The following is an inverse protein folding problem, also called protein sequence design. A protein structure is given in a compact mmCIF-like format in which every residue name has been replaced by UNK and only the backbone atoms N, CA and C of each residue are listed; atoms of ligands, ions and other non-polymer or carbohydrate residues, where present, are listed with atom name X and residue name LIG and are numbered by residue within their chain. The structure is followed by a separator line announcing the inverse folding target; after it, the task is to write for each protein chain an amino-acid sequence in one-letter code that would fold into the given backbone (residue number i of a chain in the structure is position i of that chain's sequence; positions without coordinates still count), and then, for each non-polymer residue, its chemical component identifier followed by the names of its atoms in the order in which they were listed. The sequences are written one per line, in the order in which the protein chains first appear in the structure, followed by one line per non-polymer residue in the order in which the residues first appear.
data_IF_831474191536
#
_entry.id   IF_831474191536
#
_cell.length_a   1.000
_cell.length_b   1.000
_cell.length_c   1.000
_cell.angle_alpha   90.00
_cell.angle_beta   90.00
_cell.angle_gamma   90.00
#
_symmetry.space_group_name_H-M   'P 1'
#
loop_
_entity.id
_entity.type
_entity.pdbx_description
1 polymer ?
#
# COMPACT_ATOMS: atom_id res chain seq x y z
N UNK A 1 19.50 -1.00 -2.73
CA UNK A 1 18.44 -1.06 -4.07
C UNK A 1 17.62 -2.01 -4.12
N UNK A 2 16.44 -2.26 -3.87
CA UNK A 2 15.42 -3.30 -3.69
C UNK A 2 15.31 -3.47 -5.56
N UNK A 3 15.66 -4.83 -6.73
CA UNK A 3 14.80 -5.27 -7.66
C UNK A 3 13.29 -4.21 -7.20
N UNK A 4 13.15 -3.53 -8.77
CA UNK A 4 11.41 -2.97 -9.16
C UNK A 4 10.66 -4.70 -9.01
N UNK A 5 9.49 -5.01 -8.29
CA UNK A 5 8.64 -5.62 -8.45
C UNK A 5 8.09 -6.36 -10.18
N UNK A 6 8.27 -7.54 -10.08
CA UNK A 6 7.72 -8.53 -11.24
C UNK A 6 6.25 -8.03 -11.71
N UNK A 7 6.04 -7.93 -12.74
CA UNK A 7 4.41 -7.99 -13.36
C UNK A 7 3.65 -9.18 -12.28
N UNK A 8 4.18 -10.35 -12.19
CA UNK A 8 3.55 -10.98 -11.46
C UNK A 8 2.73 -10.76 -9.82
N UNK A 9 4.19 -10.17 -9.51
CA UNK A 9 4.16 -9.66 -7.85
C UNK A 9 2.93 -8.54 -7.43
N UNK A 10 3.18 -7.57 -8.84
CA UNK A 10 2.26 -6.50 -8.38
C UNK A 10 0.69 -6.73 -8.53
N UNK A 11 0.21 -8.11 -9.92
CA UNK A 11 -0.67 -8.65 -9.96
C UNK A 11 -1.31 -9.11 -8.57
N UNK A 12 -0.87 -9.97 -8.72
CA UNK A 12 -0.73 -10.53 -6.93
C UNK A 12 -1.11 -9.25 -6.18
N UNK A 13 -0.66 -8.54 -5.62
CA UNK A 13 -0.54 -7.68 -4.85
C UNK A 13 -2.54 -6.92 -5.19
N UNK A 14 -2.72 -6.42 -6.27
CA UNK A 14 -3.77 -5.97 -6.77
C UNK A 14 -4.95 -6.65 -6.31
N UNK A 15 -4.87 -8.40 -6.98
CA UNK A 15 -5.99 -9.31 -6.21
C UNK A 15 -5.98 -9.20 -4.92
N UNK A 16 -5.01 -9.22 -4.16
CA UNK A 16 -4.99 -9.39 -2.59
C UNK A 16 -5.76 -8.27 -2.01
N UNK A 17 -5.34 -6.70 -3.04
CA UNK A 17 -6.44 -5.69 -2.49
C UNK A 17 -7.42 -5.45 -2.64
N UNK A 18 -7.83 -6.15 -3.86
CA UNK A 18 -9.41 -5.59 -4.69
C UNK A 18 -10.24 -6.68 -4.17
N UNK A 19 -9.34 -7.69 -3.05
CA UNK A 19 -10.28 -8.76 -2.18
C UNK A 19 -10.40 -8.80 -0.73
N UNK A 20 -9.92 -7.44 -0.68
CA UNK A 20 -9.90 -6.63 0.90
C UNK A 20 -10.92 -5.97 1.03
N UNK A 21 -11.78 -5.77 1.60
CA UNK A 21 -12.91 -4.77 1.79
C UNK A 21 -11.93 -3.60 2.22
N UNK A 22 -12.12 -2.28 1.08
CA UNK A 22 -11.91 -1.58 1.62
C UNK A 22 -12.26 -0.29 2.89
N UNK A 23 -12.45 -0.98 3.52
CA UNK A 23 -13.01 -0.57 4.97
C UNK A 23 -11.55 0.13 5.97
N UNK A 24 -11.94 1.48 5.95
CA UNK A 24 -10.82 2.21 7.15
C UNK A 24 -10.75 1.15 8.08
N UNK A 25 -9.43 1.02 8.77
CA UNK A 25 -9.07 0.83 10.06
C UNK A 25 -8.47 1.60 11.33
N UNK A 26 -8.45 1.24 12.30
CA UNK A 26 -8.30 2.13 13.31
C UNK A 26 -7.27 1.19 14.61
N UNK A 27 -5.95 1.03 14.29
CA UNK A 27 -4.98 0.75 15.27
C UNK A 27 -5.32 1.71 16.97
N UNK A 28 -5.22 0.88 17.91
CA UNK A 28 -5.41 0.83 19.23
C UNK A 28 -4.66 0.39 20.25
N UNK A 29 -3.62 1.02 21.02
CA UNK A 29 -2.72 0.18 21.99
C UNK A 29 -2.92 1.07 23.50
N UNK A 30 -3.71 0.02 24.41
CA UNK A 30 -4.33 0.53 25.55
C UNK A 30 -4.17 -0.18 26.35
N UNK A 31 -3.76 0.11 27.73
CA UNK A 31 -3.55 -1.12 28.93
C UNK A 31 -2.56 -2.02 28.13
N UNK A 32 -2.07 -2.67 27.59
CA UNK A 32 -1.36 -4.00 26.92
C UNK A 32 -2.32 -4.71 26.00
N UNK A 33 -3.42 -3.86 25.67
CA UNK A 33 -3.88 -4.46 24.43
C UNK A 33 -4.26 -3.66 23.43
N UNK A 34 -3.71 -4.56 22.38
CA UNK A 34 -3.37 -3.76 20.89
C UNK A 34 -5.12 -4.64 20.11
N UNK A 35 -5.71 -3.81 19.54
CA UNK A 35 -6.85 -3.67 18.94
C UNK A 35 -6.79 -3.58 17.91
N UNK A 36 -7.30 -3.47 16.76
CA UNK A 36 -7.93 -3.45 15.14
C UNK A 36 -9.06 -3.39 15.23
N UNK A 37 -9.94 -2.18 15.07
CA UNK A 37 -10.98 -2.01 14.77
C UNK A 37 -11.36 -1.39 13.44
N UNK A 38 -12.36 -2.02 12.46
CA UNK A 38 -13.11 -1.64 11.60
C UNK A 38 -13.46 0.06 12.28
N UNK A 39 -13.62 0.61 11.45
CA UNK A 39 -13.86 2.39 11.98
C UNK A 39 -15.19 2.49 12.03
N UNK A 40 -15.82 1.62 10.81
CA UNK A 40 -17.92 1.47 10.93
C UNK A 40 -18.16 1.15 12.26
N UNK A 41 -17.50 0.92 12.94
CA UNK A 41 -17.82 -0.12 14.51
C UNK A 41 -17.84 0.63 15.30
N UNK A 42 -16.92 2.32 15.47
CA UNK A 42 -16.65 3.28 16.18
C UNK A 42 -18.08 3.88 16.63
N UNK A 43 -17.72 4.88 18.06
CA UNK A 43 -19.02 5.97 18.53
C UNK A 43 -18.03 7.03 18.60
N UNK A 44 -18.95 8.26 18.67
CA UNK A 44 -18.19 9.13 19.30
C UNK A 44 -16.76 9.67 18.40
N UNK A 45 -16.56 8.89 17.04
CA UNK A 45 -15.25 10.04 16.20
C UNK A 45 -15.12 10.91 16.46
N UNK A 46 -13.99 11.79 17.13
CA UNK A 46 -13.15 12.84 16.70
C UNK A 46 -11.98 12.98 15.63
N UNK A 47 -12.15 13.98 14.53
CA UNK A 47 -11.21 13.93 13.81
C UNK A 47 -10.61 15.35 14.19
N UNK A 48 -9.08 15.21 13.96
CA UNK A 48 -8.41 16.68 13.42
C UNK A 48 -8.50 17.23 12.65
N UNK A 49 -8.05 18.60 12.02
CA UNK A 49 -7.65 19.02 11.16
C UNK A 49 -7.10 18.21 9.83
N UNK A 50 -6.45 16.84 10.08
CA UNK A 50 -6.06 16.25 8.61
C UNK A 50 -7.13 15.08 8.74
N UNK A 51 -7.68 15.01 9.25
CA UNK A 51 -8.89 14.40 9.12
C UNK A 51 -8.39 12.75 9.79
N UNK A 52 -7.69 12.70 10.69
CA UNK A 52 -6.77 12.06 11.59
C UNK A 52 -7.67 11.57 12.38
N UNK A 53 -8.08 10.08 13.22
CA UNK A 53 -9.19 9.50 14.07
C UNK A 53 -7.98 10.29 15.51
N UNK A 54 -8.46 11.32 16.25
CA UNK A 54 -7.68 11.53 17.25
C UNK A 54 -8.47 11.33 18.32
N UNK A 55 -9.96 10.71 18.88
CA UNK A 55 -10.30 10.23 19.99
C UNK A 55 -12.08 9.48 19.05
N UNK A 56 -12.07 8.35 20.18
CA UNK A 56 -13.36 7.31 19.84
C UNK A 56 -13.57 6.78 21.00
N UNK A 57 -14.95 5.96 21.06
CA UNK A 57 -15.01 5.40 22.01
C UNK A 57 -15.72 3.87 21.48
N UNK A 58 -15.15 2.83 22.05
CA UNK A 58 -15.85 1.69 21.92
C UNK A 58 -17.18 1.47 21.88
N UNK A 59 -17.79 0.33 20.77
CA UNK A 59 -19.02 0.03 20.62
C UNK A 59 -19.42 -0.94 22.02
N UNK A 60 -20.30 -0.65 23.03
CA UNK A 60 -20.95 -1.61 24.16
C UNK A 60 -20.88 -3.35 23.54
N UNK A 61 -21.50 -3.31 22.35
CA UNK A 61 -21.89 -4.50 21.64
C UNK A 61 -21.14 -4.54 19.82
N UNK A 62 -20.27 -5.80 19.46
CA UNK A 62 -19.71 -5.39 18.00
C UNK A 62 -19.82 -6.83 17.24
N UNK A 63 -20.04 -6.81 16.08
CA UNK A 63 -19.83 -7.50 15.21
C UNK A 63 -18.70 -8.57 15.48
N UNK A 64 -18.52 -10.01 15.22
CA UNK A 64 -17.06 -11.12 15.18
C UNK A 64 -16.48 -10.31 14.01
N UNK A 65 -16.94 -8.94 12.98
CA UNK A 65 -16.10 -8.71 12.21
C UNK A 65 -15.57 -7.53 12.15
N UNK A 66 -16.07 -6.94 13.48
CA UNK A 66 -15.83 -5.08 13.65
C UNK A 66 -14.39 -5.10 14.10
N UNK A 67 -14.13 -6.20 15.14
CA UNK A 67 -12.81 -6.24 15.84
C UNK A 67 -11.97 -7.19 15.41
N UNK A 68 -11.22 -6.82 14.08
CA UNK A 68 -10.11 -7.43 13.40
C UNK A 68 -9.19 -8.29 13.90
N UNK A 69 -8.46 -7.35 14.64
CA UNK A 69 -7.66 -8.40 15.80
C UNK A 69 -7.83 -7.88 16.95
N UNK A 70 -7.57 -8.69 18.35
CA UNK A 70 -7.06 -8.25 19.48
C UNK A 70 -5.90 -8.95 20.26
N UNK A 71 -4.94 -8.44 20.63
CA UNK A 71 -3.26 -9.32 21.21
C UNK A 71 -3.52 -8.66 22.50
N UNK A 72 -3.82 -9.56 23.44
CA UNK A 72 -3.10 -8.53 24.85
C UNK A 72 -1.74 -9.57 25.24
N UNK A 73 -1.17 -8.69 25.09
CA UNK A 73 0.42 -8.71 25.77
C UNK A 73 1.38 -8.95 26.62
N UNK A 74 2.06 -9.80 26.49
CA UNK A 74 2.45 -10.78 27.58
C UNK A 74 3.09 -10.27 29.01
N UNK A 75 3.10 -10.31 29.88
CA UNK A 75 3.56 -10.28 31.40
C UNK A 75 3.22 -8.33 31.83
N UNK A 76 1.77 -8.12 31.26
CA UNK A 76 1.26 -6.26 31.66
C UNK A 76 2.21 -5.90 30.93
N UNK A 77 3.05 -5.71 29.91
CA UNK A 77 3.54 -4.62 29.22
C UNK A 77 2.56 -3.78 28.66
N UNK A 78 2.68 -2.46 29.68
CA UNK A 78 1.27 -1.46 29.38
C UNK A 78 2.28 -0.46 28.18
N UNK A 79 3.31 -0.13 28.60
CA UNK A 79 4.12 0.45 28.41
C UNK A 79 5.33 0.23 27.01
N UNK A 80 5.62 0.77 26.04
CA UNK A 80 6.31 0.61 25.20
C UNK A 80 8.09 0.68 25.74
N UNK A 81 8.88 0.22 25.29
CA UNK A 81 10.47 -0.40 25.38
C UNK A 81 10.34 -1.47 27.14
N UNK A 82 9.10 -2.23 27.60
CA UNK A 82 9.34 -2.83 28.55
C UNK A 82 9.73 -4.30 27.89
N UNK A 83 9.38 -4.83 26.90
CA UNK A 83 9.71 -6.49 26.11
C UNK A 83 9.85 -5.97 24.53
N UNK A 84 11.04 -6.41 23.86
CA UNK A 84 11.10 -5.79 22.83
C UNK A 84 10.18 -7.03 21.89
N UNK A 85 9.43 -8.23 22.36
CA UNK A 85 9.09 -8.76 21.17
C UNK A 85 7.50 -8.29 21.04
N UNK A 86 7.07 -7.96 22.26
CA UNK A 86 5.76 -7.16 21.98
C UNK A 86 5.46 -5.54 21.56
N UNK A 87 6.89 -4.66 21.67
CA UNK A 87 7.49 -3.42 21.21
C UNK A 87 7.58 -3.89 19.77
N UNK A 88 7.80 -5.51 18.92
CA UNK A 88 8.05 -5.61 17.77
C UNK A 88 6.28 -5.55 17.37
N UNK A 89 5.97 -6.66 18.08
CA UNK A 89 4.40 -6.96 17.85
C UNK A 89 3.50 -5.78 17.64
N UNK A 90 3.56 -4.56 18.24
CA UNK A 90 3.07 -3.42 18.40
C UNK A 90 3.29 -2.60 16.84
N UNK A 91 4.69 -2.31 16.78
CA UNK A 91 5.14 -1.91 15.22
C UNK A 91 4.54 -2.63 14.10
N UNK A 92 4.77 -4.10 14.08
CA UNK A 92 4.47 -4.59 13.18
C UNK A 92 2.69 -4.30 12.54
N UNK A 93 2.07 -4.77 13.80
CA UNK A 93 0.57 -4.79 13.38
C UNK A 93 0.31 -3.04 12.83
N UNK A 94 0.91 -2.06 13.83
CA UNK A 94 0.80 -0.64 12.95
C UNK A 94 0.94 -0.31 11.70
N UNK A 95 2.19 -1.00 11.22
CA UNK A 95 2.49 -0.79 9.85
C UNK A 95 1.53 -1.64 8.83
N UNK A 96 1.11 -2.81 9.55
CA UNK A 96 0.12 -3.19 8.74
C UNK A 96 -1.00 -2.59 8.22
N UNK A 97 -1.31 -1.98 9.23
CA UNK A 97 -2.71 -0.87 9.45
C UNK A 97 -2.47 0.14 8.89
N UNK A 98 -1.01 0.96 8.66
CA UNK A 98 -0.92 2.04 7.96
C UNK A 98 -0.50 1.85 6.30
N UNK A 99 0.13 0.52 6.35
CA UNK A 99 0.29 0.05 4.93
C UNK A 99 -0.89 -0.46 4.32
N UNK A 100 -2.07 -0.62 4.48
CA UNK A 100 -3.13 -0.69 4.09
C UNK A 100 -4.02 -0.01 3.73
N UNK A 101 -3.81 1.56 4.72
CA UNK A 101 -4.24 2.54 4.31
C UNK A 101 -3.75 3.67 3.09
N UNK A 102 -2.43 3.03 2.91
CA UNK A 102 -1.48 3.37 1.78
C UNK A 102 -1.85 3.08 0.74
N UNK A 103 -2.13 1.92 0.68
CA UNK A 103 -1.59 1.05 -0.53
C UNK A 103 -2.72 0.87 -1.10
N UNK A 104 -4.07 1.64 -1.88
CA UNK A 104 -4.71 2.03 -2.76
C UNK A 104 -4.07 2.98 -3.51
N UNK A 105 -3.75 4.26 -2.75
CA UNK A 105 -3.14 5.35 -4.01
C UNK A 105 -1.80 4.96 -4.21
N UNK A 106 -0.90 3.86 -3.29
CA UNK A 106 0.16 3.87 -4.08
C UNK A 106 0.12 2.76 -5.48
N UNK A 107 -1.28 1.69 -5.75
CA UNK A 107 -1.37 1.01 -6.51
C UNK A 107 -1.79 1.65 -8.03
N UNK A 108 -2.60 2.79 -7.63
CA UNK A 108 -3.12 3.78 -8.42
C UNK A 108 -2.17 5.12 -8.84
N UNK A 109 -0.69 5.28 -8.06
CA UNK A 109 0.50 5.55 -8.77
C UNK A 109 0.99 4.66 -9.47
N UNK A 110 1.08 3.40 -8.98
CA UNK A 110 1.96 2.40 -10.09
C UNK A 110 1.30 2.35 -11.66
N UNK A 111 -0.24 2.17 -11.24
CA UNK A 111 -0.98 2.15 -12.84
C UNK A 111 -1.01 3.14 -13.53
N UNK A 112 -0.70 4.52 -12.85
CA UNK A 112 -0.48 5.64 -13.44
C UNK A 112 1.24 5.85 -13.98
N UNK A 113 2.35 5.24 -13.27
CA UNK A 113 3.48 5.31 -14.02
C UNK A 113 3.85 4.27 -14.86
N UNK A 114 3.25 3.36 -14.97
CA UNK A 114 3.42 2.07 -16.13
C UNK A 114 2.60 2.71 -17.08
N UNK A 115 1.54 3.33 -17.25
CA UNK A 115 0.60 4.15 -18.32
C UNK A 115 1.25 4.86 -19.14
N UNK A 116 2.26 5.82 -18.34
CA UNK A 116 3.27 6.41 -18.58
C UNK A 116 4.70 5.84 -19.45
N UNK A 117 5.49 5.49 -18.71
CA UNK A 117 6.10 4.44 -19.39
C UNK A 117 5.54 3.85 -20.53
N UNK A 118 4.90 3.07 -20.50
CA UNK A 118 4.45 2.54 -21.65
C UNK A 118 3.78 3.41 -23.19
N UNK A 119 3.29 5.14 -22.63
CA UNK A 119 3.42 5.72 -23.32
C UNK A 119 4.84 6.25 -24.07
N UNK A 120 5.57 6.67 -23.63
CA UNK A 120 6.91 6.48 -23.93
C UNK A 120 7.98 5.64 -24.87
N UNK A 121 7.28 4.38 -23.90
CA UNK A 121 7.84 3.57 -25.17
C UNK A 121 7.37 3.16 -26.23
N UNK A 122 6.16 3.56 -26.63
CA UNK A 122 4.98 3.48 -27.80
C UNK A 122 5.94 4.84 -28.79
N UNK A 123 6.05 5.72 -28.18
CA UNK A 123 6.36 6.94 -28.78
C UNK A 123 7.60 6.82 -29.29
N UNK A 124 8.53 6.18 -28.56
CA UNK A 124 9.91 6.07 -29.06
C UNK A 124 10.38 5.12 -29.89
N UNK A 125 9.05 3.60 -30.22
CA UNK A 125 9.16 2.75 -31.57
C UNK A 125 8.46 3.52 -32.40
N UNK A 126 7.31 4.39 -32.21
CA UNK A 126 6.72 4.92 -33.28
C UNK A 126 7.54 5.35 -34.69
N UNK A 127 6.67 5.12 -35.85
CA UNK A 127 7.28 5.61 -37.15
C UNK A 127 8.32 6.43 -37.40
N UNK A 128 7.24 7.78 -36.57
CA UNK A 128 7.93 9.13 -36.57
C UNK A 128 10.04 9.19 -36.35
N UNK A 129 9.77 8.66 -35.31
CA UNK A 129 11.25 8.24 -34.28
C UNK A 129 12.37 6.88 -34.91
N UNK A 130 11.49 6.48 -36.48
CA UNK A 130 12.53 5.26 -36.67
C UNK A 130 12.89 5.86 -37.94
N UNK A 131 12.02 7.01 -38.35
CA UNK A 131 12.64 8.00 -39.43
C UNK A 131 14.09 8.92 -38.98
N UNK A 132 13.89 9.50 -37.75
CA UNK A 132 14.78 10.16 -37.12
C UNK A 132 16.38 9.02 -37.26
N UNK A 133 15.75 7.86 -36.85
CA UNK A 133 17.09 7.08 -36.87
C UNK A 133 17.77 6.75 -37.89
N UNK A 134 16.51 5.92 -38.77
CA UNK A 134 17.44 6.36 -40.54
C UNK A 134 17.85 7.70 -41.25
N UNK A 135 17.40 8.56 -40.73
CA UNK A 135 18.37 10.02 -41.01
C UNK A 135 19.82 10.06 -40.39
N UNK A 136 19.69 10.00 -39.35
CA UNK A 136 21.15 9.62 -38.34
C UNK A 136 22.18 8.62 -38.93
N UNK A 137 22.13 7.62 -39.43
CA UNK A 137 22.28 6.64 -39.44
C UNK A 137 22.59 6.44 -40.50
N UNK A 138 22.21 7.23 -41.48
CA UNK A 138 22.56 7.62 -42.89
C UNK A 138 22.15 6.13 -43.76
N UNK A 139 21.39 6.82 -45.24
CA UNK A 139 21.37 5.80 -46.14
C UNK A 139 21.99 4.95 -46.93
N UNK A 140 22.68 3.95 -46.15
CA UNK A 140 24.12 3.46 -46.80
C UNK A 140 24.48 1.93 -46.84
N UNK A 141 23.67 1.22 -45.66
CA UNK A 141 24.47 -0.36 -45.77
C UNK A 141 23.75 -1.42 -45.96
N UNK A 142 22.71 -1.24 -47.09
CA UNK A 142 21.98 -2.04 -47.87
C UNK A 142 21.45 -1.68 -49.05
N UNK A 143 22.61 -1.84 -49.72
CA UNK A 143 23.09 -1.87 -51.30
C UNK A 143 24.26 -2.70 -51.82
N UNK A 144 24.06 -3.71 -52.18
CA UNK A 144 24.52 -4.54 -53.41
C UNK A 144 25.46 -5.57 -53.07
N UNK A 145 25.37 -6.86 -53.19
CA UNK A 145 26.48 -7.89 -53.86
C UNK A 145 25.63 -8.39 -54.50
N UNK A 146 25.88 -8.21 -56.39
CA UNK A 146 25.91 -8.98 -57.39
C UNK A 146 26.71 -10.65 -57.04
#
# INVERSE_FOLDING_TARGET
MSAPLSEQQLAKIQEMAARTEARPLLFSDCEGLVRVWAVSALKRIVRDGAGRIESWSEPFSYRPSDLVAEIELEGGTWDPGEDEADDQRRRDIGDLVAAREVLPALLTEVERLSAQMAAVRAFATSHEYRWLHELLDGPGSHGGAL
#
